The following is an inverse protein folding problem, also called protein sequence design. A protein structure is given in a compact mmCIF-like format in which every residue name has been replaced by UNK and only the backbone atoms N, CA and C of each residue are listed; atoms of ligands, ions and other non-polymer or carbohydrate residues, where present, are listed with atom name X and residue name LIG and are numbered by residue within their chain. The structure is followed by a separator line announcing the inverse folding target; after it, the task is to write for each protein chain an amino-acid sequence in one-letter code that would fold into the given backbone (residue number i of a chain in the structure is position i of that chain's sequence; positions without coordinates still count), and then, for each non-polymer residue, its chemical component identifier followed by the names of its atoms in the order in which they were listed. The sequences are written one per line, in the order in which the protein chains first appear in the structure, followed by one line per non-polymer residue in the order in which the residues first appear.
data_IF_243683949563
#
_entry.id   IF_243683949563
#
_cell.length_a   1.000
_cell.length_b   1.000
_cell.length_c   1.000
_cell.angle_alpha   90.00
_cell.angle_beta   90.00
_cell.angle_gamma   90.00
#
_symmetry.space_group_name_H-M   'P 1'
#
loop_
_entity.id
_entity.type
_entity.pdbx_description
1 polymer ?
#
# COMPACT_ATOMS: atom_id res chain seq x y z
N UNK A 1 -7.50 -8.96 21.90
CA UNK A 1 -6.75 -7.79 21.53
C UNK A 1 -6.39 -7.10 22.63
N UNK A 2 -5.13 -6.53 22.40
CA UNK A 2 -4.47 -5.45 23.19
C UNK A 2 -5.80 -4.27 23.43
N UNK A 3 -5.79 -3.23 24.54
CA UNK A 3 -6.43 -2.08 24.66
C UNK A 3 -6.44 -1.06 23.23
N UNK A 4 -4.96 -0.59 22.89
CA UNK A 4 -4.66 -0.17 21.71
C UNK A 4 -5.17 -0.71 20.52
N UNK A 5 -5.14 -1.88 20.03
CA UNK A 5 -5.74 -2.69 18.84
C UNK A 5 -7.16 -2.68 18.59
N UNK A 6 -7.82 -2.56 19.84
CA UNK A 6 -9.48 -2.07 19.75
C UNK A 6 -9.55 -0.71 19.63
N UNK A 7 -8.97 -0.19 20.10
CA UNK A 7 -9.07 1.50 19.49
C UNK A 7 -8.71 1.71 18.82
N UNK A 8 -7.91 1.40 17.95
CA UNK A 8 -7.44 1.36 16.55
C UNK A 8 -8.55 1.14 15.71
N UNK A 9 -9.16 -0.20 15.76
CA UNK A 9 -10.08 -0.68 15.30
C UNK A 9 -11.14 0.55 15.00
N UNK A 10 -11.68 1.02 16.25
CA UNK A 10 -12.68 1.40 16.04
C UNK A 10 -12.65 3.00 15.52
N UNK A 11 -11.09 3.24 15.16
CA UNK A 11 -11.06 4.89 15.04
C UNK A 11 -10.40 4.47 13.20
N UNK A 12 -10.77 5.67 12.51
CA UNK A 12 -10.53 5.58 11.14
C UNK A 12 -9.28 6.30 11.10
N UNK A 13 -7.93 5.79 10.13
CA UNK A 13 -7.26 6.69 10.00
C UNK A 13 -7.27 7.84 9.26
N UNK A 14 -6.41 8.76 9.76
CA UNK A 14 -7.08 10.50 9.57
C UNK A 14 -5.40 11.38 9.58
N UNK A 15 -5.42 11.85 8.45
CA UNK A 15 -4.87 13.23 7.76
C UNK A 15 -4.97 14.49 7.77
N UNK A 16 -4.21 15.41 7.63
CA UNK A 16 -4.16 16.51 7.57
C UNK A 16 -4.27 17.03 6.12
N UNK A 17 -4.21 17.83 4.97
CA UNK A 17 -5.62 17.32 4.68
C UNK A 17 -6.59 16.01 4.74
N UNK A 18 -7.63 15.48 5.42
CA UNK A 18 -8.09 14.50 4.96
C UNK A 18 -8.05 13.88 3.75
N UNK A 19 -8.26 12.57 3.95
CA UNK A 19 -8.07 11.84 2.39
C UNK A 19 -9.45 11.68 1.74
N UNK A 20 -8.68 11.80 0.78
CA UNK A 20 -9.50 12.32 -0.85
C UNK A 20 -9.66 11.11 -2.09
N UNK A 21 -10.42 9.93 -1.96
CA UNK A 21 -9.78 8.64 -2.77
C UNK A 21 -10.20 9.58 -4.44
N UNK A 22 -9.04 9.05 -5.59
CA UNK A 22 -9.26 9.25 -6.75
C UNK A 22 -10.47 8.48 -7.23
N UNK A 23 -11.07 7.39 -6.77
CA UNK A 23 -12.39 6.89 -6.85
C UNK A 23 -13.40 7.64 -6.55
N UNK A 24 -13.47 8.70 -5.74
CA UNK A 24 -14.41 9.31 -5.23
C UNK A 24 -14.21 10.70 -5.42
N UNK A 25 -13.96 11.15 -6.55
CA UNK A 25 -13.92 12.45 -7.10
C UNK A 25 -14.90 12.87 -7.71
N UNK A 26 -15.20 14.58 -6.98
CA UNK A 26 -17.14 14.64 -8.02
C UNK A 26 -16.40 15.23 -9.45
N UNK A 27 -16.96 15.86 -10.15
CA UNK A 27 -17.38 16.73 -11.07
C UNK A 27 -16.53 17.81 -11.69
N UNK A 28 -16.53 18.50 -10.43
CA UNK A 28 -15.76 19.64 -10.88
C UNK A 28 -14.40 19.50 -10.20
N UNK A 29 -14.04 18.47 -9.28
CA UNK A 29 -12.37 17.79 -9.33
C UNK A 29 -11.90 16.82 -10.46
N UNK A 30 -13.03 16.06 -10.69
CA UNK A 30 -12.67 15.81 -12.20
C UNK A 30 -12.18 16.29 -13.49
N UNK A 31 -12.69 17.75 -13.55
CA UNK A 31 -12.79 19.01 -14.09
C UNK A 31 -11.45 19.79 -13.93
N UNK A 32 -10.90 19.95 -12.57
CA UNK A 32 -9.75 20.23 -12.10
C UNK A 32 -8.24 19.47 -12.73
N UNK A 33 -8.57 18.03 -12.80
CA UNK A 33 -8.10 17.36 -12.98
C UNK A 33 -7.74 17.41 -14.77
N UNK A 34 -8.73 17.36 -15.49
CA UNK A 34 -8.87 17.37 -16.84
C UNK A 34 -8.12 18.95 -17.32
N UNK A 35 -8.12 20.25 -16.47
CA UNK A 35 -7.37 20.86 -16.71
C UNK A 35 -5.99 20.92 -16.60
N UNK A 36 -5.77 20.49 -15.48
CA UNK A 36 -4.37 20.68 -14.66
C UNK A 36 -3.33 19.72 -15.44
N UNK A 37 -3.87 18.22 -15.47
CA UNK A 37 -2.99 17.40 -16.14
C UNK A 37 -3.50 16.10 -17.71
N UNK A 38 -4.82 16.83 -18.20
CA UNK A 38 -5.60 16.45 -19.09
C UNK A 38 -6.08 14.89 -18.97
N UNK A 39 -6.77 14.57 -17.71
CA UNK A 39 -7.36 13.85 -17.62
C UNK A 39 -7.16 12.88 -15.96
N UNK A 40 -7.96 12.57 -15.40
CA UNK A 40 -8.03 11.64 -14.11
C UNK A 40 -6.79 10.56 -14.58
N UNK A 41 -7.14 10.17 -16.23
CA UNK A 41 -6.28 8.58 -16.33
C UNK A 41 -4.64 9.36 -16.58
N UNK A 42 -4.49 10.38 -17.10
CA UNK A 42 -3.18 10.50 -16.56
C UNK A 42 -2.64 10.59 -15.49
N UNK A 43 -3.21 10.71 -14.37
CA UNK A 43 -2.35 10.43 -12.80
C UNK A 43 -2.65 9.40 -12.38
N UNK A 44 -1.94 8.34 -13.57
CA UNK A 44 -1.14 6.84 -13.07
C UNK A 44 -0.02 7.50 -12.87
N UNK A 45 0.87 6.90 -12.15
CA UNK A 45 2.16 7.20 -11.58
C UNK A 45 3.14 6.81 -13.29
N UNK A 46 2.62 6.01 -14.11
CA UNK A 46 3.63 5.18 -15.23
C UNK A 46 3.45 6.30 -16.05
N UNK A 47 2.18 6.54 -16.14
CA UNK A 47 1.65 8.15 -16.98
C UNK A 47 2.44 9.48 -16.94
N UNK A 48 2.52 9.52 -15.49
CA UNK A 48 3.17 11.23 -15.32
C UNK A 48 4.36 10.99 -14.92
N UNK A 49 5.14 9.71 -15.72
CA UNK A 49 6.84 9.77 -15.45
C UNK A 49 7.00 9.46 -16.82
N UNK A 50 5.91 8.89 -17.99
CA UNK A 50 5.87 9.46 -19.52
C UNK A 50 5.87 11.27 -19.49
N UNK A 51 4.84 11.86 -19.10
CA UNK A 51 4.47 12.98 -19.35
C UNK A 51 5.53 13.56 -19.05
N UNK A 52 6.31 13.84 -17.82
CA UNK A 52 7.48 14.47 -17.09
C UNK A 52 8.59 14.38 -18.35
N UNK A 53 9.10 12.93 -18.82
CA UNK A 53 9.92 12.39 -19.80
C UNK A 53 9.75 13.62 -21.24
N UNK A 54 8.37 13.58 -21.63
CA UNK A 54 8.07 14.46 -22.79
C UNK A 54 8.27 15.92 -22.53
N UNK A 55 7.92 16.10 -21.38
CA UNK A 55 7.94 17.49 -20.79
C UNK A 55 8.62 17.55 -19.55
N UNK A 56 10.25 17.98 -19.28
CA UNK A 56 10.59 17.96 -17.99
C UNK A 56 10.58 19.26 -17.30
N UNK A 57 10.13 20.34 -17.97
CA UNK A 57 10.05 21.74 -17.53
C UNK A 57 8.50 21.70 -16.89
N UNK A 58 8.02 21.24 -17.28
CA UNK A 58 6.47 21.37 -16.88
C UNK A 58 6.56 20.79 -15.08
N UNK A 59 5.80 21.54 -14.01
CA UNK A 59 5.78 21.46 -12.37
C UNK A 59 4.39 20.67 -12.58
N UNK A 60 3.71 20.87 -12.91
CA UNK A 60 2.55 20.55 -13.29
C UNK A 60 2.16 19.03 -13.13
N UNK A 61 3.07 18.10 -14.08
CA UNK A 61 3.28 16.99 -13.63
C UNK A 61 4.07 16.48 -12.45
N UNK A 62 5.13 16.98 -12.26
CA UNK A 62 6.40 16.66 -11.39
C UNK A 62 5.13 16.92 -10.21
N UNK A 63 4.27 18.05 -9.74
CA UNK A 63 3.23 18.02 -8.71
C UNK A 63 2.72 16.81 -8.49
N UNK A 64 1.72 16.58 -9.56
CA UNK A 64 0.70 15.44 -9.56
C UNK A 64 1.73 13.64 -9.29
N UNK A 65 2.69 14.25 -9.48
CA UNK A 65 3.62 12.51 -9.53
C UNK A 65 4.14 12.59 -7.94
N UNK A 66 4.38 13.23 -7.61
CA UNK A 66 4.86 13.84 -6.00
C UNK A 66 3.25 13.65 -5.28
N UNK A 67 2.66 14.17 -5.75
CA UNK A 67 1.33 14.19 -4.63
C UNK A 67 0.74 12.97 -4.48
N UNK A 68 0.71 11.89 -6.01
CA UNK A 68 0.80 10.41 -6.06
C UNK A 68 0.89 9.54 -5.31
N UNK A 69 2.67 9.48 -4.80
CA UNK A 69 3.55 9.41 -4.16
C UNK A 69 3.05 9.51 -2.63
N UNK A 70 3.18 10.64 -2.19
CA UNK A 70 3.35 11.07 -1.09
C UNK A 70 2.03 10.82 0.05
N UNK A 71 0.95 10.85 -0.92
CA UNK A 71 -0.38 10.20 -0.36
C UNK A 71 -0.41 8.70 0.04
N UNK A 72 0.22 7.87 -0.89
CA UNK A 72 0.62 6.89 -0.55
C UNK A 72 1.08 6.73 0.77
N UNK A 73 2.41 6.97 0.90
CA UNK A 73 3.52 7.21 2.12
C UNK A 73 2.53 7.35 3.39
N UNK A 74 1.48 8.57 3.59
CA UNK A 74 0.84 8.92 4.75
C UNK A 74 0.20 7.71 4.85
N UNK A 75 -0.45 6.98 4.07
CA UNK A 75 -1.61 5.65 4.08
C UNK A 75 -0.55 4.34 4.75
N UNK A 76 0.65 4.51 4.26
CA UNK A 76 1.32 3.68 4.76
C UNK A 76 2.26 3.74 6.61
N UNK A 77 2.33 4.86 6.78
CA UNK A 77 2.40 5.16 8.53
C UNK A 77 1.33 4.68 8.83
N UNK A 78 -0.22 5.04 8.89
CA UNK A 78 -1.13 4.29 9.54
C UNK A 78 -1.43 2.81 9.44
N UNK A 79 -0.66 2.16 8.40
CA UNK A 79 -1.06 1.11 7.99
C UNK A 79 -0.14 -0.75 8.35
N UNK A 80 1.05 0.34 8.38
CA UNK A 80 2.13 -0.23 9.58
C UNK A 80 2.28 -0.17 10.89
N UNK A 81 2.12 1.59 11.41
CA UNK A 81 1.41 1.84 12.97
C UNK A 81 0.35 1.05 13.55
N UNK A 82 -0.54 0.43 12.72
CA UNK A 82 -1.65 -0.39 13.34
C UNK A 82 -1.28 -2.04 13.19
N UNK A 83 -0.01 -2.48 12.40
CA UNK A 83 -0.15 -3.75 12.78
C UNK A 83 0.89 -3.93 13.72
N UNK A 84 1.84 -2.98 14.02
CA UNK A 84 2.40 -2.73 15.41
C UNK A 84 1.12 -3.00 16.76
N UNK A 85 0.64 -2.21 16.93
CA UNK A 85 -0.41 -2.24 17.83
C UNK A 85 -1.21 -3.90 17.81
N UNK A 86 -1.78 -3.97 16.67
CA UNK A 86 -2.56 -5.48 16.00
C UNK A 86 -1.81 -6.88 16.31
N UNK A 87 -0.34 -6.96 16.42
CA UNK A 87 0.79 -7.99 16.37
C UNK A 87 1.23 -8.26 17.77
N UNK A 88 0.90 -6.88 18.35
CA UNK A 88 2.53 -6.63 19.54
C UNK A 88 1.57 -8.16 20.51
N UNK A 89 0.33 -8.57 20.49
CA UNK A 89 0.03 -9.59 21.45
C UNK A 89 -0.38 -10.85 20.39
N UNK A 90 0.16 -11.12 19.37
CA UNK A 90 0.12 -12.53 18.91
C UNK A 90 1.51 -13.41 19.04
N UNK A 91 1.09 -14.25 18.66
CA UNK A 91 2.32 -15.13 18.40
C UNK A 91 3.36 -15.12 17.50
N UNK A 92 3.73 -14.01 17.20
CA UNK A 92 4.77 -13.50 15.98
C UNK A 92 6.24 -13.61 16.60
N UNK A 93 7.35 -13.49 15.52
CA UNK A 93 8.64 -13.78 15.75
C UNK A 93 8.83 -12.50 16.65
N UNK A 94 9.70 -11.78 17.71
CA UNK A 94 9.83 -10.69 18.34
C UNK A 94 10.42 -9.89 17.60
N UNK A 95 11.32 -9.96 16.83
CA UNK A 95 12.08 -9.44 15.54
C UNK A 95 10.85 -8.67 14.79
N UNK A 96 9.77 -9.25 14.16
CA UNK A 96 9.12 -8.75 13.44
C UNK A 96 8.29 -7.19 13.82
N UNK A 97 7.80 -7.34 15.12
CA UNK A 97 7.50 -6.18 15.66
C UNK A 97 8.52 -4.63 15.83
N UNK A 98 9.69 -5.19 15.59
CA UNK A 98 10.64 -4.35 15.56
C UNK A 98 10.79 -3.82 14.37
N UNK A 99 10.79 -4.69 13.47
CA UNK A 99 10.56 -4.01 12.07
C UNK A 99 9.39 -3.65 11.69
N UNK A 100 8.10 -3.64 12.36
CA UNK A 100 7.23 -2.85 11.60
C UNK A 100 7.67 -1.65 12.51
N UNK A 101 7.96 -1.26 13.61
CA UNK A 101 8.17 0.04 13.81
C UNK A 101 9.18 0.15 13.12
N UNK A 102 10.38 0.05 12.72
CA UNK A 102 10.92 0.56 11.82
C UNK A 102 10.39 1.03 10.48
N UNK A 103 9.56 0.10 9.80
CA UNK A 103 9.16 0.49 8.61
C UNK A 103 8.33 1.56 9.06
N UNK A 104 7.30 1.71 9.82
CA UNK A 104 6.34 2.91 10.36
C UNK A 104 7.25 4.15 10.46
N UNK A 105 8.19 4.26 10.76
CA UNK A 105 9.38 5.21 10.96
C UNK A 105 9.66 5.66 9.80
N UNK A 106 10.16 5.03 9.12
CA UNK A 106 10.55 4.86 7.48
C UNK A 106 9.77 5.45 6.48
N UNK A 107 8.28 5.19 6.22
CA UNK A 107 7.08 5.71 5.94
C UNK A 107 6.82 7.09 6.23
N UNK A 108 6.99 7.65 7.65
CA UNK A 108 6.98 8.47 8.25
C UNK A 108 7.90 9.26 7.30
N UNK A 109 9.39 9.26 7.11
CA UNK A 109 10.77 9.72 6.10
C UNK A 109 9.75 9.53 4.85
N UNK A 110 9.46 8.75 4.32
CA UNK A 110 9.38 8.79 2.65
C UNK A 110 8.18 9.97 2.99
N UNK A 111 6.77 10.09 3.52
CA UNK A 111 6.00 10.69 3.40
C UNK A 111 6.71 12.33 3.68
N UNK A 112 7.84 12.69 4.97
CA UNK A 112 8.16 13.93 4.75
C UNK A 112 8.83 14.35 3.66
N UNK A 113 9.57 13.59 3.75
CA UNK A 113 10.34 13.43 2.08
C UNK A 113 9.74 14.19 0.81
N UNK A 114 8.49 13.10 0.34
CA UNK A 114 7.25 13.32 -0.42
C UNK A 114 6.84 14.87 -0.16
N UNK A 115 6.30 15.14 1.13
CA UNK A 115 5.12 16.53 1.26
C UNK A 115 6.55 17.50 1.08
N UNK A 116 7.89 17.68 1.65
CA UNK A 116 8.87 18.52 0.76
C UNK A 116 9.35 18.40 -0.65
N UNK A 117 9.32 17.51 -1.51
CA UNK A 117 9.23 17.61 -2.66
C UNK A 117 8.13 18.02 -3.24
N UNK A 118 6.53 17.70 -2.73
CA UNK A 118 5.50 18.55 -3.68
C UNK A 118 5.55 20.09 -3.43
N UNK A 119 6.07 20.73 -2.30
CA UNK A 119 6.46 21.77 -1.91
C UNK A 119 7.47 22.93 -2.69
N UNK A 120 8.56 21.66 -2.87
CA UNK A 120 9.26 21.96 -3.66
C UNK A 120 8.77 22.28 -5.34
N UNK A 121 7.83 21.92 -5.82
CA UNK A 121 7.67 21.77 -7.31
C UNK A 121 6.16 22.75 -6.79
N UNK A 122 6.24 23.39 -5.99
CA UNK A 122 4.95 24.47 -5.73
C UNK A 122 3.52 24.15 -5.51
N UNK A 123 3.25 22.56 -5.05
CA UNK A 123 2.07 22.19 -4.74
C UNK A 123 2.05 21.80 -3.36
N UNK A 124 1.14 21.73 -2.72
CA UNK A 124 0.55 21.15 -1.35
C UNK A 124 -0.38 20.02 -1.40
N UNK A 125 0.14 19.45 -0.15
CA UNK A 125 -1.29 18.05 0.08
C UNK A 125 -1.73 18.25 0.07
N UNK A 126 -2.68 17.49 -0.71
CA UNK A 126 -4.35 17.67 -0.87
C UNK A 126 -4.49 18.23 -2.31
N UNK A 127 -3.56 18.73 -2.94
CA UNK A 127 -4.07 19.39 -3.85
C UNK A 127 -4.88 18.48 -5.09
N UNK A 128 -4.28 17.14 -4.96
CA UNK A 128 -4.50 16.44 -6.40
C UNK A 128 -5.26 15.12 -5.10
N UNK A 129 -6.40 14.47 -5.45
CA UNK A 129 -6.94 13.30 -5.30
C UNK A 129 -5.74 12.29 -4.76
N UNK A 130 -6.23 11.58 -3.54
CA UNK A 130 -5.14 10.29 -2.83
C UNK A 130 -5.18 9.28 -4.04
N UNK A 131 -4.40 8.65 -4.71
CA UNK A 131 -4.66 7.24 -5.98
C UNK A 131 -4.26 6.08 -4.85
N UNK A 132 -4.57 5.81 -3.66
CA UNK A 132 -4.49 5.03 -3.18
C UNK A 132 -3.24 3.75 -3.32
N UNK A 133 -2.16 3.75 -2.38
CA UNK A 133 -1.59 2.69 -2.31
C UNK A 133 -1.67 2.72 -0.65
N UNK A 134 -2.68 1.49 -0.28
CA UNK A 134 -3.53 1.25 1.05
C UNK A 134 -4.84 2.01 1.02
N UNK A 135 -5.45 0.87 0.63
CA UNK A 135 -6.95 0.80 0.21
C UNK A 135 -7.47 1.07 2.18
N UNK A 136 -8.37 2.39 2.27
CA UNK A 136 -8.71 2.80 3.25
C UNK A 136 -10.10 2.11 3.15
N UNK A 137 -10.56 1.79 4.07
CA UNK A 137 -11.83 0.93 4.38
C UNK A 137 -12.74 1.69 3.79
N UNK A 138 -12.99 3.07 3.13
CA UNK A 138 -13.96 3.65 2.77
C UNK A 138 -14.19 3.17 1.43
N UNK A 139 -13.73 2.49 0.50
CA UNK A 139 -13.71 1.64 -0.90
C UNK A 139 -14.28 0.31 -0.20
N UNK A 140 -14.51 -0.03 0.70
CA UNK A 140 -15.06 -1.24 0.85
C UNK A 140 -16.93 -0.93 0.85
N UNK A 141 -17.36 -1.53 -0.10
CA UNK A 141 -19.09 -1.18 -0.37
C UNK A 141 -19.94 -2.28 0.55
N UNK A 142 -19.43 -3.19 0.41
CA UNK A 142 -19.85 -4.89 1.26
C UNK A 142 -19.70 -4.91 2.65
N UNK A 143 -20.19 -5.01 3.52
CA UNK A 143 -19.99 -5.88 5.32
C UNK A 143 -18.55 -6.98 5.02
N UNK A 144 -19.37 -7.65 4.08
CA UNK A 144 -18.00 -9.16 3.84
C UNK A 144 -17.17 -8.64 2.80
N UNK A 145 -16.67 -7.43 2.12
CA UNK A 145 -15.17 -7.28 1.95
C UNK A 145 -14.68 -6.29 2.70
N UNK A 146 -14.98 -5.54 4.08
CA UNK A 146 -14.71 -5.48 5.23
C UNK A 146 -14.47 -6.48 5.82
N UNK A 147 -14.79 -7.11 6.17
CA UNK A 147 -14.33 -8.38 7.02
C UNK A 147 -13.35 -9.04 6.26
N UNK A 148 -13.39 -9.11 5.51
CA UNK A 148 -12.32 -9.74 4.53
C UNK A 148 -11.20 -9.58 4.78
N UNK A 149 -10.98 -7.65 4.37
CA UNK A 149 -9.66 -6.94 4.41
C UNK A 149 -9.59 -7.15 6.10
N UNK A 150 -10.20 -7.06 6.93
CA UNK A 150 -9.86 -6.85 8.54
C UNK A 150 -9.10 -8.16 8.81
N UNK A 151 -9.48 -9.34 8.09
CA UNK A 151 -9.08 -10.75 8.42
C UNK A 151 -7.55 -10.98 7.60
N UNK A 152 -7.62 -9.72 6.36
CA UNK A 152 -5.89 -9.85 5.99
C UNK A 152 -5.09 -8.86 6.80
N UNK A 153 -5.73 -7.86 7.00
CA UNK A 153 -5.12 -7.35 8.12
C UNK A 153 -4.26 -7.70 9.40
N UNK A 154 -5.29 -8.38 10.09
CA UNK A 154 -5.20 -9.10 11.55
C UNK A 154 -4.18 -10.31 11.10
N UNK A 155 -4.21 -11.15 10.28
CA UNK A 155 -3.16 -12.13 9.65
C UNK A 155 -1.76 -11.42 9.45
N UNK A 156 -0.77 -11.74 10.29
CA UNK A 156 0.20 -11.35 10.03
C UNK A 156 1.46 -11.94 8.33
N UNK A 157 0.55 -13.13 8.40
CA UNK A 157 1.18 -13.77 7.30
C UNK A 157 0.48 -13.05 5.87
N UNK A 158 -0.75 -13.09 5.79
CA UNK A 158 -1.47 -12.46 4.71
C UNK A 158 -1.20 -11.06 4.42
N UNK A 159 -0.71 -10.48 5.81
CA UNK A 159 -0.59 -8.89 5.63
C UNK A 159 0.56 -8.70 4.96
N UNK A 160 1.64 -9.18 5.71
CA UNK A 160 3.04 -9.15 4.76
C UNK A 160 3.16 -9.86 3.78
N UNK A 161 2.38 -10.74 3.00
CA UNK A 161 2.20 -10.97 1.75
C UNK A 161 1.71 -9.91 0.78
N UNK A 162 0.67 -9.30 0.79
CA UNK A 162 -0.12 -8.66 0.44
C UNK A 162 0.40 -7.03 0.40
N UNK A 163 1.35 -7.12 1.40
CA UNK A 163 1.78 -5.40 1.44
C UNK A 163 3.10 -5.52 1.31
N UNK A 164 3.95 -6.02 2.14
CA UNK A 164 5.48 -6.30 2.28
C UNK A 164 6.19 -6.57 0.94
N UNK A 165 5.33 -7.94 0.70
CA UNK A 165 5.93 -8.27 -0.90
C UNK A 165 5.41 -8.35 -1.97
N UNK A 166 3.99 -7.97 -2.23
CA UNK A 166 3.43 -7.77 -3.17
C UNK A 166 3.61 -5.71 -3.49
N UNK A 167 3.08 -5.15 -2.43
CA UNK A 167 2.17 -3.59 -3.22
C UNK A 167 4.10 -2.81 -2.66
N UNK A 168 5.00 -2.97 -1.68
CA UNK A 168 6.12 -2.56 -1.19
C UNK A 168 7.14 -2.94 -2.67
N UNK A 169 6.71 -4.37 -2.79
CA UNK A 169 7.74 -5.01 -4.20
C UNK A 169 7.89 -4.26 -5.77
N UNK A 170 6.53 -3.61 -5.35
CA UNK A 170 6.16 -2.42 -6.58
C UNK A 170 6.18 -1.18 -6.19
N UNK A 171 6.50 -0.59 -4.76
CA UNK A 171 7.24 0.78 -4.16
C UNK A 171 8.48 0.37 -5.00
N UNK A 172 9.36 -0.59 -4.23
CA UNK A 172 10.63 -0.90 -4.97
C UNK A 172 11.08 -0.25 -6.28
N UNK A 173 10.13 -1.04 -7.16
CA UNK A 173 10.57 -0.50 -8.65
C UNK A 173 9.70 0.80 -9.24
N UNK A 174 8.98 1.33 -8.17
CA UNK A 174 8.24 2.75 -8.58
C UNK A 174 9.64 3.56 -7.92
N UNK A 175 10.09 3.72 -6.84
CA UNK A 175 11.01 4.57 -6.36
C UNK A 175 12.28 4.80 -7.32
N UNK A 176 12.99 3.31 -7.31
CA UNK A 176 13.52 3.35 -8.24
C UNK A 176 13.93 3.98 -9.82
N UNK A 177 12.64 3.65 -10.51
CA UNK A 177 12.08 4.01 -11.69
C UNK A 177 12.03 5.81 -11.52
N UNK A 178 11.39 6.56 -10.34
CA UNK A 178 11.27 7.71 -10.49
C UNK A 178 12.59 8.36 -10.40
N UNK A 179 13.72 7.62 -9.61
CA UNK A 179 15.16 8.47 -8.93
C UNK A 179 15.86 8.34 -10.43
N UNK A 180 15.59 7.39 -10.92
CA UNK A 180 16.16 7.27 -12.74
C UNK A 180 15.17 8.36 -13.84
N UNK A 181 14.52 8.60 -12.85
CA UNK A 181 13.82 9.43 -13.94
C UNK A 181 14.50 11.15 -13.59
N UNK A 182 14.25 11.33 -12.17
CA UNK A 182 14.86 12.40 -12.01
C UNK A 182 16.77 12.61 -12.34
N UNK A 183 17.27 11.39 -12.12
CA UNK A 183 18.38 11.56 -12.99
C UNK A 183 18.13 11.87 -14.56
N UNK A 184 17.31 11.61 -15.18
CA UNK A 184 17.46 11.54 -16.92
C UNK A 184 16.98 13.15 -17.12
N UNK A 185 16.10 13.79 -16.46
CA UNK A 185 15.24 14.94 -16.51
C UNK A 185 15.79 16.49 -16.12
N UNK A 186 17.39 15.63 -15.12
CA UNK A 186 18.28 16.87 -14.64
C UNK A 186 17.75 17.35 -13.42
N UNK A 187 16.44 16.65 -12.64
CA UNK A 187 15.96 16.96 -11.20
C UNK A 187 16.41 16.05 -10.05
N UNK A 188 17.33 16.78 -9.65
CA UNK A 188 18.18 16.59 -8.26
C UNK A 188 17.69 16.34 -7.20
N UNK A 189 16.54 17.52 -6.69
CA UNK A 189 15.96 16.91 -5.50
C UNK A 189 14.73 15.35 -5.83
N UNK A 190 14.25 15.53 -7.30
CA UNK A 190 13.38 14.16 -7.56
C UNK A 190 13.72 13.23 -7.47
N UNK A 191 15.72 12.79 -7.79
CA UNK A 191 16.42 11.68 -7.90
C UNK A 191 16.88 11.76 -6.45
N UNK A 192 17.49 11.90 -6.08
CA UNK A 192 17.61 11.78 -4.25
C UNK A 192 16.49 11.82 -3.60
N UNK A 193 14.89 12.12 -3.10
CA UNK A 193 14.26 11.83 -2.64
C UNK A 193 13.87 10.61 -3.02
N UNK A 194 13.68 10.43 -4.12
CA UNK A 194 13.17 8.85 -4.22
C UNK A 194 14.23 7.81 -4.22
N UNK A 195 15.55 7.58 -4.53
CA UNK A 195 16.66 7.24 -3.98
C UNK A 195 16.77 6.67 -2.38
N UNK A 196 16.86 7.94 -1.53
CA UNK A 196 16.21 7.67 -0.78
C UNK A 196 15.27 6.75 0.23
N UNK A 197 14.07 6.56 -0.61
CA UNK A 197 12.74 6.23 0.00
C UNK A 197 13.29 4.31 -0.81
N UNK A 198 14.14 4.52 -1.69
CA UNK A 198 14.37 3.21 -2.60
C UNK A 198 15.22 2.69 -1.63
N UNK A 199 16.30 3.21 -1.14
CA UNK A 199 17.12 2.41 -0.11
C UNK A 199 16.29 2.04 1.45
N UNK A 200 15.00 1.97 1.66
CA UNK A 200 14.25 2.17 2.84
C UNK A 200 13.14 0.52 2.33
N UNK A 201 12.94 0.83 1.07
CA UNK A 201 12.23 -0.17 0.63
C UNK A 201 12.69 -1.43 -0.10
N UNK A 202 14.10 -1.46 -0.19
CA UNK A 202 14.91 -2.55 -0.34
C UNK A 202 14.74 -3.71 1.50
N UNK A 203 14.78 -2.63 2.18
CA UNK A 203 14.33 -3.02 3.73
C UNK A 203 12.62 -3.92 3.94
N UNK A 204 11.98 -2.52 3.22
CA UNK A 204 10.61 -3.39 3.33
C UNK A 204 10.39 -4.88 3.10
N UNK A 205 10.60 -4.86 1.50
CA UNK A 205 10.69 -6.46 1.12
C UNK A 205 11.39 -7.18 1.45
N UNK A 206 12.55 -6.91 2.26
CA UNK A 206 13.05 -8.20 3.31
C UNK A 206 12.73 -8.53 4.05
N UNK A 207 11.92 -7.34 4.80
CA UNK A 207 11.26 -7.96 6.10
C UNK A 207 9.70 -8.84 6.02
N UNK A 208 9.37 -8.68 4.76
CA UNK A 208 8.03 -9.42 3.98
C UNK A 208 9.01 -10.61 3.72
N UNK A 209 9.95 -10.96 3.21
CA UNK A 209 10.78 -12.07 2.77
C UNK A 209 11.12 -13.15 3.71
N UNK A 210 12.07 -12.06 4.46
CA UNK A 210 12.57 -12.93 5.93
C UNK A 210 11.26 -13.54 6.73
N UNK A 211 10.47 -12.67 7.34
CA UNK A 211 9.36 -12.97 8.22
C UNK A 211 8.45 -14.04 7.41
N UNK A 212 8.14 -13.85 6.44
CA UNK A 212 6.99 -14.94 6.22
C UNK A 212 7.96 -16.47 5.78
N UNK A 213 8.81 -16.34 5.37
CA UNK A 213 9.53 -18.01 5.32
C UNK A 213 10.11 -18.31 6.78
N UNK A 214 10.05 -17.31 7.84
CA UNK A 214 10.07 -17.52 9.38
C UNK A 214 8.54 -17.94 9.90
N UNK A 215 7.49 -17.58 9.82
CA UNK A 215 6.04 -17.91 10.15
C UNK A 215 5.87 -18.82 8.79
N UNK A 216 6.00 -19.19 8.49
CA UNK A 216 6.05 -20.64 7.24
C UNK A 216 6.80 -21.96 7.16
N UNK A 217 8.06 -21.45 8.60
CA UNK A 217 8.67 -22.74 8.95
C UNK A 217 7.71 -24.08 9.13
N UNK A 218 8.15 -24.95 8.34
CA UNK A 218 7.69 -25.97 8.57
C UNK A 218 6.30 -26.45 8.33
N UNK A 219 5.42 -25.44 8.04
CA UNK A 219 3.92 -25.03 7.49
C UNK A 219 3.81 -24.55 6.14
N UNK A 220 3.54 -25.90 5.29
CA UNK A 220 3.31 -25.93 3.79
C UNK A 220 1.92 -24.92 3.65
N UNK A 221 0.75 -25.42 4.17
CA UNK A 221 -0.28 -24.48 4.14
C UNK A 221 -0.46 -23.22 4.29
N UNK A 222 0.68 -22.88 5.35
CA UNK A 222 0.97 -21.14 5.51
C UNK A 222 1.98 -20.75 4.16
N UNK A 223 2.32 -21.40 3.79
CA UNK A 223 3.43 -20.77 2.23
C UNK A 223 2.55 -21.39 1.62
N UNK A 224 1.56 -21.47 1.19
CA UNK A 224 0.43 -21.77 0.00
C UNK A 224 -0.77 -20.54 -0.06
N UNK A 225 -0.68 -20.24 1.44
CA UNK A 225 -1.68 -19.26 1.55
C UNK A 225 -0.89 -18.07 1.45
N UNK A 226 0.09 -17.99 1.86
CA UNK A 226 1.02 -16.09 1.70
C UNK A 226 1.48 -15.91 -0.47
N UNK A 227 1.46 -17.43 -0.91
CA UNK A 227 1.86 -17.38 -2.11
C UNK A 227 0.59 -16.75 -2.64
N UNK A 228 -0.83 -17.47 -2.78
CA UNK A 228 -1.90 -17.27 -2.98
C UNK A 228 -2.14 -15.47 -3.00
N UNK A 229 -1.82 -14.97 -1.52
CA UNK A 229 -2.57 -13.76 -1.50
C UNK A 229 -1.58 -12.67 -2.07
N UNK A 230 -0.16 -13.07 -2.33
CA UNK A 230 0.18 -12.31 -3.17
C UNK A 230 0.45 -12.48 -4.50
N UNK A 231 0.04 -13.12 -5.32
CA UNK A 231 -0.53 -13.55 -6.60
C UNK A 231 -1.75 -12.95 -6.38
N UNK A 232 -2.77 -12.81 -5.89
CA UNK A 232 -4.01 -11.91 -5.92
C UNK A 232 -3.86 -10.64 -6.16
N UNK A 233 -2.77 -10.25 -5.41
CA UNK A 233 -2.56 -8.54 -4.52
C UNK A 233 -1.97 -7.84 -6.10
N UNK A 234 -1.11 -8.67 -6.33
CA UNK A 234 -0.14 -8.46 -7.85
C UNK A 234 -1.36 -8.19 -8.99
N UNK A 235 -1.98 -9.58 -9.33
CA UNK A 235 -3.05 -9.31 -10.25
C UNK A 235 -4.31 -8.34 -9.97
N UNK A 236 -4.76 -8.19 -8.65
CA UNK A 236 -5.53 -7.15 -8.63
C UNK A 236 -5.00 -5.51 -8.73
N UNK A 237 -3.35 -5.67 -8.75
CA UNK A 237 -2.98 -4.22 -9.02
C UNK A 237 -2.97 -3.86 -10.28
N UNK A 238 -2.61 -5.02 -11.23
CA UNK A 238 -2.30 -4.99 -12.19
C UNK A 238 -3.47 -4.52 -13.65
N UNK A 239 -4.66 -5.39 -12.89
CA UNK A 239 -5.81 -5.30 -13.58
C UNK A 239 -6.77 -3.26 -13.25
N UNK A 240 -6.05 -2.91 -11.93
CA UNK A 240 -6.38 -1.28 -11.91
C UNK A 240 -5.47 -0.62 -12.59
N UNK A 241 -4.64 -0.90 -12.54
CA UNK A 241 -3.58 -0.07 -14.19
C UNK A 241 -3.92 -0.37 -15.35
N UNK A 242 -4.73 -1.60 -15.53
CA UNK A 242 -5.21 -1.45 -17.06
C UNK A 242 -6.56 -1.03 -17.13
N UNK A 243 -6.87 -0.62 -17.86
CA UNK A 243 -8.36 -0.04 -18.18
C UNK A 243 -9.80 -1.55 -18.89
N UNK A 244 -8.93 -2.20 -17.39
CA UNK A 244 -9.92 -3.72 -18.26
C UNK A 244 -11.54 -3.59 -17.58
N UNK A 245 -12.03 -4.86 -18.49
CA UNK A 245 -13.47 -4.53 -18.63
C UNK A 245 -13.95 -5.11 -17.31
N UNK A 246 -15.28 -4.60 -17.33
CA UNK A 246 -16.20 -4.62 -15.98
C UNK A 246 -16.27 -6.37 -15.91
N UNK A 247 -15.98 -7.09 -17.20
CA UNK A 247 -16.04 -8.56 -16.70
C UNK A 247 -15.06 -9.08 -16.10
N UNK A 248 -13.46 -8.83 -16.60
CA UNK A 248 -12.49 -9.02 -15.85
C UNK A 248 -13.01 -9.16 -14.25
N UNK A 249 -13.10 -7.62 -14.11
CA UNK A 249 -12.92 -7.29 -12.61
C UNK A 249 -14.17 -7.52 -12.03
N UNK A 250 -15.46 -8.32 -12.40
CA UNK A 250 -16.18 -9.42 -11.78
C UNK A 250 -15.66 -10.49 -11.61
N UNK A 251 -15.20 -11.45 -12.52
CA UNK A 251 -14.22 -12.64 -12.18
C UNK A 251 -13.38 -12.36 -11.31
N UNK A 252 -12.45 -11.38 -11.12
CA UNK A 252 -11.25 -11.49 -10.28
C UNK A 252 -12.39 -10.94 -8.92
N UNK A 253 -12.88 -10.47 -8.79
CA UNK A 253 -14.03 -10.56 -7.72
C UNK A 253 -14.71 -11.86 -7.03
N UNK A 254 -15.22 -12.48 -8.16
CA UNK A 254 -15.81 -13.41 -7.69
C UNK A 254 -14.92 -14.81 -7.08
N UNK A 255 -13.51 -14.78 -7.72
CA UNK A 255 -12.33 -15.25 -7.39
C UNK A 255 -12.08 -15.11 -5.91
N UNK A 256 -12.03 -13.83 -5.56
CA UNK A 256 -11.97 -13.14 -4.47
C UNK A 256 -12.80 -13.38 -3.09
N UNK A 257 -14.04 -13.75 -3.45
CA UNK A 257 -14.91 -14.22 -2.72
C UNK A 257 -15.01 -15.58 -2.54
N UNK A 258 -14.72 -16.39 -3.49
CA UNK A 258 -14.73 -17.89 -3.43
C UNK A 258 -13.10 -18.37 -2.63
N UNK A 259 -12.21 -17.56 -2.33
CA UNK A 259 -10.83 -17.31 -1.54
C UNK A 259 -11.23 -17.18 -0.44
N UNK A 260 -11.70 -16.02 0.23
CA UNK A 260 -12.39 -15.20 1.52
C UNK A 260 -13.02 -16.67 1.98
N UNK A 261 -13.97 -17.21 0.99
CA UNK A 261 -14.67 -18.17 2.03
C UNK A 261 -13.10 -19.70 2.05
N UNK A 262 -12.72 -19.56 1.44
CA UNK A 262 -11.43 -20.87 1.56
C UNK A 262 -10.55 -20.17 2.93
N UNK A 263 -9.68 -19.44 2.93
CA UNK A 263 -9.41 -18.63 3.59
C UNK A 263 -10.11 -18.99 5.64
N UNK A 264 -10.92 -18.70 5.51
CA UNK A 264 -12.05 -18.41 6.58
C UNK A 264 -12.41 -19.76 6.93
N UNK A 265 -12.81 -20.91 6.38
CA UNK A 265 -12.92 -22.39 6.02
C UNK A 265 -11.83 -22.75 7.18
N UNK A 266 -10.62 -22.55 6.66
CA UNK A 266 -9.47 -23.04 6.93
C UNK A 266 -9.07 -22.07 8.89
N UNK A 267 -9.73 -21.07 8.79
CA UNK A 267 -9.69 -20.44 10.01
C UNK A 267 -10.46 -20.68 11.23
N UNK A 268 -11.94 -21.43 10.75
CA UNK A 268 -12.86 -22.32 11.31
C UNK A 268 -12.87 -23.47 12.26
N UNK A 269 -11.81 -24.33 11.15
CA UNK A 269 -11.38 -25.71 11.78
C UNK A 269 -11.00 -25.55 13.22
N UNK A 270 -11.09 -26.89 14.17
CA UNK A 270 -11.26 -26.43 15.50
C UNK A 270 -9.94 -26.10 15.97
N UNK A 271 -9.82 -24.78 16.49
CA UNK A 271 -8.52 -24.45 16.78
C UNK A 271 -8.62 -24.80 18.52
N UNK A 272 -8.70 -26.34 18.74
CA UNK A 272 -8.87 -26.95 20.17
C UNK A 272 -7.98 -27.86 19.61
N UNK A 273 -6.90 -27.71 20.62
CA UNK A 273 -5.55 -28.71 20.75
C UNK A 273 -4.37 -28.91 19.90
N UNK A 274 -3.24 -27.87 19.86
CA UNK A 274 -2.39 -28.07 19.38
C UNK A 274 -1.36 -26.89 19.59
N UNK A 275 -1.48 -25.57 19.70
CA UNK A 275 -0.43 -24.75 19.97
C UNK A 275 0.16 -24.50 21.19
N UNK A 276 1.07 -25.23 21.92
CA UNK A 276 1.88 -24.84 23.20
C UNK A 276 3.22 -24.62 23.07
N UNK A 277 3.24 -23.54 23.36
CA UNK A 277 4.66 -22.56 22.78
C UNK A 277 5.47 -23.08 23.83
N UNK A 278 6.19 -23.78 23.14
CA UNK A 278 7.38 -24.21 24.39
C UNK A 278 8.70 -23.32 25.16
N UNK A 279 8.63 -23.79 26.11
CA UNK A 279 8.59 -22.65 26.90
C UNK A 279 11.01 -22.14 26.68
#
# INVERSE_FOLDING_TARGET
MGVMADYLDDHAAVRNPPYRPLARIDADERARLDERIGGAENYASDVLQQLILEDPEDQEYKRALASAIVSAEYAGIDAFGRNVARWEDQAVPDGLIHAMVRQTWDEVRHARLGTELLEHYGGTLGDYPDTLAGSSDADLQTEEERRAMRIRQLNPVMSLSSVNVAIEGAALRLFSGVSRLGERVGDDMMRLVYDYNWADEVVHVSIGDWFLKKLAEDQPETEQVALRVQGMTETGRDNQRRNVSAQVKLEVREFMEGETDRASSVLVGPLSDGYEPDR
#
